data_IF_605342428966
#
_entry.id   IF_605342428966
#
_cell.length_a   1.000
_cell.length_b   1.000
_cell.length_c   1.000
_cell.angle_alpha   90.00
_cell.angle_beta   90.00
_cell.angle_gamma   90.00
#
_symmetry.space_group_name_H-M   'P 1'
#
loop_
_entity.id
_entity.type
_entity.pdbx_description
1 polymer ?
#
# COMPACT_ATOMS: atom_id res chain seq x y z
N UNK A 1 6.76 -13.72 13.25
CA UNK A 1 6.75 -12.33 12.33
C UNK A 1 5.79 -11.76 13.08
N UNK A 2 5.85 -10.17 12.40
CA UNK A 2 4.67 -9.04 12.98
C UNK A 2 4.01 -9.18 11.76
N UNK A 3 2.76 -9.12 11.66
CA UNK A 3 1.44 -8.79 10.41
C UNK A 3 1.46 -7.45 10.06
N UNK A 4 2.22 -6.58 10.45
CA UNK A 4 2.39 -5.03 9.97
C UNK A 4 3.56 -5.10 9.03
N UNK A 5 4.48 -5.47 9.43
CA UNK A 5 5.76 -5.77 8.58
C UNK A 5 5.67 -6.27 7.33
N UNK A 6 4.51 -7.83 7.50
CA UNK A 6 4.34 -8.45 6.38
C UNK A 6 3.49 -7.92 5.30
N UNK A 7 2.84 -6.99 5.72
CA UNK A 7 1.85 -6.36 5.02
C UNK A 7 2.80 -5.30 4.29
N UNK A 8 4.10 -4.73 4.78
CA UNK A 8 4.85 -3.44 4.23
C UNK A 8 5.38 -4.35 2.81
N UNK A 9 5.91 -5.34 3.14
CA UNK A 9 6.39 -6.48 1.71
C UNK A 9 6.18 -6.83 1.15
N UNK A 10 4.79 -7.36 1.18
CA UNK A 10 3.37 -7.64 0.18
C UNK A 10 3.35 -6.76 -0.33
N UNK A 11 3.30 -5.48 -0.28
CA UNK A 11 3.41 -4.00 -1.17
C UNK A 11 4.54 -3.35 -1.90
N UNK A 12 5.44 -3.48 -1.34
CA UNK A 12 6.77 -3.95 -1.70
C UNK A 12 7.42 -4.07 -3.29
N UNK A 13 7.72 -3.05 -3.79
CA UNK A 13 8.49 -3.01 -5.35
C UNK A 13 9.29 -4.54 -5.18
N UNK A 14 9.81 -4.71 -3.99
CA UNK A 14 10.60 -6.04 -4.76
C UNK A 14 9.24 -7.60 -4.28
N UNK A 15 8.69 -7.20 -3.83
CA UNK A 15 7.76 -8.48 -3.83
C UNK A 15 7.06 -8.42 -5.16
N UNK A 16 6.75 -7.19 -5.70
CA UNK A 16 5.80 -7.16 -6.99
C UNK A 16 6.80 -7.21 -8.17
N UNK A 17 8.23 -6.85 -7.89
CA UNK A 17 8.96 -7.86 -9.31
C UNK A 17 8.96 -8.95 -8.91
N UNK A 18 9.97 -9.65 -8.23
CA UNK A 18 9.45 -11.19 -7.86
C UNK A 18 7.69 -11.79 -8.32
N UNK A 19 6.95 -11.25 -8.15
CA UNK A 19 5.39 -11.66 -8.42
C UNK A 19 5.40 -11.43 -9.86
N UNK A 20 5.81 -10.83 -10.62
CA UNK A 20 5.98 -10.40 -11.99
C UNK A 20 6.58 -11.37 -12.65
N UNK A 21 7.81 -11.57 -12.03
CA UNK A 21 9.11 -12.72 -12.77
C UNK A 21 7.78 -14.01 -13.14
N UNK A 22 7.20 -14.46 -11.64
CA UNK A 22 6.59 -15.72 -12.19
C UNK A 22 5.03 -16.15 -12.97
N UNK A 23 4.82 -14.73 -12.74
CA UNK A 23 3.21 -14.36 -13.68
C UNK A 23 3.71 -14.31 -15.63
N UNK A 24 4.81 -14.44 -15.49
CA UNK A 24 5.54 -14.27 -17.43
C UNK A 24 5.59 -15.49 -17.67
N UNK A 25 5.54 -16.66 -16.88
CA UNK A 25 5.83 -18.00 -17.43
C UNK A 25 4.57 -18.76 -17.65
N UNK A 26 3.27 -18.23 -18.04
CA UNK A 26 2.17 -18.84 -18.41
C UNK A 26 0.95 -17.90 -19.15
N UNK A 27 0.73 -18.72 -20.28
CA UNK A 27 -0.48 -17.71 -21.07
C UNK A 27 -1.63 -17.69 -20.41
N UNK A 28 -1.57 -18.08 -18.53
CA UNK A 28 -2.66 -17.78 -17.93
C UNK A 28 -2.05 -17.04 -16.83
N UNK A 29 -2.36 -16.32 -15.93
CA UNK A 29 -1.75 -15.42 -14.96
C UNK A 29 -2.14 -16.74 -13.69
N UNK A 30 -1.05 -17.37 -13.09
CA UNK A 30 -1.68 -18.02 -12.21
C UNK A 30 -0.36 -18.02 -10.68
N UNK A 31 -0.62 -18.04 -9.70
CA UNK A 31 0.31 -17.94 -8.42
C UNK A 31 0.44 -19.11 -7.70
N UNK A 32 1.21 -19.80 -7.83
CA UNK A 32 1.46 -21.31 -7.47
C UNK A 32 2.29 -20.95 -5.68
N UNK A 33 1.74 -21.62 -4.50
CA UNK A 33 2.33 -21.42 -3.20
C UNK A 33 3.73 -21.46 -3.64
N UNK A 34 4.24 -22.95 -4.15
CA UNK A 34 5.57 -23.39 -3.98
C UNK A 34 6.87 -21.87 -4.82
N UNK A 35 6.29 -20.71 -5.60
CA UNK A 35 6.71 -19.74 -6.42
C UNK A 35 6.68 -18.58 -5.67
N UNK A 36 5.77 -18.37 -4.84
CA UNK A 36 5.75 -17.65 -3.78
C UNK A 36 6.81 -18.07 -2.36
N UNK A 37 6.83 -19.22 -2.31
CA UNK A 37 7.78 -19.81 -1.13
C UNK A 37 9.40 -19.70 -1.53
N UNK A 38 9.57 -19.64 -2.81
CA UNK A 38 11.24 -19.23 -3.96
C UNK A 38 10.94 -17.45 -3.31
N UNK A 39 10.28 -16.85 -2.95
CA UNK A 39 10.72 -15.45 -3.20
C UNK A 39 11.42 -15.09 -2.15
N UNK A 40 12.64 -14.15 -2.18
CA UNK A 40 13.62 -14.00 -0.99
C UNK A 40 13.63 -12.92 -0.89
N UNK A 41 13.87 -12.21 0.50
CA UNK A 41 13.87 -11.08 0.94
C UNK A 41 14.93 -11.25 2.07
N UNK A 42 15.52 -9.70 2.52
CA UNK A 42 16.29 -9.45 3.56
C UNK A 42 15.14 -8.93 4.26
N UNK A 43 15.04 -9.32 5.63
CA UNK A 43 14.25 -9.46 6.45
C UNK A 43 15.04 -9.00 7.82
N UNK A 44 14.67 -7.92 8.86
CA UNK A 44 15.09 -8.16 10.24
C UNK A 44 14.49 -9.15 10.67
N UNK A 45 15.79 -9.81 11.80
CA UNK A 45 15.31 -10.71 12.57
C UNK A 45 14.76 -10.07 13.95
N UNK A 46 14.49 -9.25 13.76
CA UNK A 46 14.02 -8.54 15.98
C UNK A 46 12.59 -8.29 15.39
N UNK A 47 11.95 -8.90 16.07
CA UNK A 47 10.26 -8.71 16.08
C UNK A 47 9.68 -7.27 16.32
N UNK A 48 10.75 -6.72 17.17
CA UNK A 48 10.89 -5.29 17.85
C UNK A 48 11.09 -4.10 16.50
N UNK A 49 12.05 -4.25 15.76
CA UNK A 49 12.43 -3.80 14.03
C UNK A 49 11.17 -3.70 13.26
N UNK A 50 10.73 -4.97 13.00
CA UNK A 50 9.55 -5.24 12.19
C UNK A 50 8.36 -4.37 12.60
N UNK A 51 7.89 -4.45 13.82
CA UNK A 51 6.84 -3.46 14.56
C UNK A 51 7.05 -2.19 14.26
N UNK A 52 8.43 -1.50 14.25
CA UNK A 52 8.27 -0.21 14.16
C UNK A 52 8.32 0.35 12.83
N UNK A 53 8.88 -0.63 11.89
CA UNK A 53 8.57 -0.36 10.19
C UNK A 53 7.19 -0.68 10.13
N UNK A 54 6.51 -1.57 10.16
CA UNK A 54 5.05 -1.70 9.89
C UNK A 54 4.28 -0.47 10.85
N UNK A 55 4.69 -0.47 11.95
CA UNK A 55 3.81 0.91 12.33
C UNK A 55 3.98 2.05 11.57
N UNK A 56 5.16 2.66 11.37
CA UNK A 56 5.46 3.70 10.38
C UNK A 56 5.01 3.71 8.97
N UNK A 57 4.95 2.69 8.45
CA UNK A 57 3.71 2.58 7.03
C UNK A 57 2.53 2.77 7.41
N UNK A 58 2.07 1.86 8.50
CA UNK A 58 0.54 2.20 8.62
C UNK A 58 0.33 3.65 8.67
N UNK A 59 1.04 4.22 9.68
CA UNK A 59 0.56 5.60 10.17
C UNK A 59 0.82 6.57 8.91
N UNK A 60 1.78 6.13 7.71
CA UNK A 60 1.75 6.74 6.42
C UNK A 60 0.57 6.69 5.84
N UNK A 61 0.38 5.62 5.76
CA UNK A 61 -1.43 5.03 5.12
C UNK A 61 -2.58 6.00 5.72
N UNK A 62 -2.25 5.84 6.69
CA UNK A 62 -3.11 6.74 7.48
C UNK A 62 -3.42 8.34 7.62
N UNK A 63 -2.04 8.79 7.59
CA UNK A 63 -2.29 10.26 7.26
C UNK A 63 -2.10 10.48 5.77
N UNK A 64 -1.56 10.21 4.98
CA UNK A 64 -2.58 9.83 3.29
C UNK A 64 -3.71 10.09 3.68
N UNK A 65 -4.67 8.95 3.81
CA UNK A 65 -6.12 8.67 3.85
C UNK A 65 -6.70 9.70 4.82
N UNK A 66 -6.35 10.28 5.90
CA UNK A 66 -6.93 11.56 6.39
C UNK A 66 -6.59 13.08 5.55
N UNK A 67 -5.15 13.18 4.78
CA UNK A 67 -5.24 14.14 3.61
C UNK A 67 -6.23 13.91 2.50
N UNK A 68 -6.52 12.78 2.06
CA UNK A 68 -7.10 12.48 0.98
C UNK A 68 -8.69 12.94 1.27
N UNK A 69 -9.16 12.69 2.82
CA UNK A 69 -10.07 13.18 2.99
C UNK A 69 -10.52 14.52 3.11
N UNK A 70 -9.54 15.28 3.73
CA UNK A 70 -9.40 16.79 3.32
C UNK A 70 -9.57 17.32 2.21
N UNK A 71 -8.87 16.70 0.98
CA UNK A 71 -8.72 17.24 0.02
C UNK A 71 -10.02 17.01 -0.77
N UNK A 72 -10.96 15.85 -0.44
CA UNK A 72 -12.23 15.38 -0.86
C UNK A 72 -13.27 16.65 -0.16
N UNK A 73 -13.23 17.21 0.88
CA UNK A 73 -14.44 18.04 1.62
C UNK A 73 -13.84 19.55 1.30
N UNK A 74 -12.72 19.42 0.87
CA UNK A 74 -12.46 21.17 -0.05
C UNK A 74 -13.00 21.32 -1.32
N UNK A 75 -12.46 19.85 -2.24
CA UNK A 75 -13.68 19.57 -3.07
C UNK A 75 -14.90 20.40 -3.30
N UNK A 76 -15.55 19.99 -2.35
CA UNK A 76 -17.08 19.72 -2.36
C UNK A 76 -17.26 20.98 -1.82
N UNK A 77 -16.57 22.05 -0.43
CA UNK A 77 -16.58 23.25 -0.27
C UNK A 77 -16.40 24.42 -1.52
N UNK A 78 -15.80 24.30 -2.40
CA UNK A 78 -15.38 24.73 -3.17
C UNK A 78 -16.33 25.28 -4.64
N UNK A 79 -17.33 23.59 -4.79
CA UNK A 79 -17.99 23.79 -5.52
C UNK A 79 -19.48 24.23 -5.13
N UNK A 80 -19.67 23.64 -3.82
CA UNK A 80 -20.56 24.93 -3.24
C UNK A 80 -20.71 26.37 -2.99
N UNK A 81 -19.86 26.93 -2.61
CA UNK A 81 -19.29 28.15 -2.20
C UNK A 81 -19.80 28.85 -4.23
N UNK A 82 -18.85 27.86 -5.06
CA UNK A 82 -18.86 28.60 -6.91
C UNK A 82 -20.36 28.86 -6.85
N UNK A 83 -21.15 27.24 -6.93
CA UNK A 83 -22.56 27.88 -6.86
C UNK A 83 -23.46 28.77 -5.90
N UNK A 84 -23.30 29.38 -4.83
CA UNK A 84 -23.27 30.37 -4.11
C UNK A 84 -22.90 31.61 -5.37
N UNK A 85 -22.06 31.68 -5.39
CA UNK A 85 -21.20 32.98 -5.79
C UNK A 85 -21.88 33.64 -6.96
N UNK A 86 -21.94 32.62 -8.01
CA UNK A 86 -22.58 32.77 -8.98
C UNK A 86 -23.91 32.31 -9.72
N UNK A 87 -25.07 31.37 -8.60
CA UNK A 87 -26.24 31.50 -9.08
C UNK A 87 -27.11 32.56 -9.02
N UNK A 88 -27.41 32.46 -9.64
CA UNK A 88 -28.30 33.68 -10.32
C UNK A 88 -28.60 35.39 -9.48
#
# INVERSE_FOLDING_TARGET
MDYGFISTIVRSELFMMQLDSVLVSGAQPNVLSKEIDSFNFMIPILVQEQQKIGSFFKQLDDTIALHQRKLDLLKEQKKGFLQKMFAK
#
